data_IF_403017260270
#
_entry.id   IF_403017260270
#
_cell.length_a   1.000
_cell.length_b   1.000
_cell.length_c   1.000
_cell.angle_alpha   90.00
_cell.angle_beta   90.00
_cell.angle_gamma   90.00
#
_symmetry.space_group_name_H-M   'P 1'
#
loop_
_entity.id
_entity.type
_entity.pdbx_description
1 polymer ?
#
# COMPACT_ATOMS: atom_id res chain seq x y z
N UNK A 1 0.77 47.32 46.86
CA UNK A 1 1.64 45.94 46.53
C UNK A 1 0.97 44.42 46.61
N UNK A 2 0.38 43.94 45.36
CA UNK A 2 0.33 43.27 44.62
C UNK A 2 -0.42 43.34 43.19
N UNK A 3 -0.96 44.42 43.09
CA UNK A 3 -0.93 44.59 41.51
C UNK A 3 0.07 44.42 40.51
N UNK A 4 1.18 43.59 40.58
CA UNK A 4 2.04 43.03 39.75
C UNK A 4 2.09 42.15 40.29
N UNK A 5 1.53 40.75 40.73
CA UNK A 5 1.55 39.30 40.29
C UNK A 5 0.65 38.97 39.37
N UNK A 6 -0.08 39.45 38.85
CA UNK A 6 -0.97 38.80 37.37
C UNK A 6 0.00 38.63 36.26
N UNK A 7 1.04 39.54 36.27
CA UNK A 7 1.94 39.86 34.98
C UNK A 7 3.12 38.75 34.61
N UNK A 8 3.00 37.93 36.10
CA UNK A 8 4.40 37.44 36.06
C UNK A 8 3.24 35.39 36.14
N UNK A 9 2.60 35.36 35.71
CA UNK A 9 1.91 33.77 34.88
C UNK A 9 1.90 33.77 33.38
N UNK A 10 2.28 34.76 32.53
CA UNK A 10 1.91 34.75 31.07
C UNK A 10 3.38 34.67 30.49
N UNK A 11 4.47 34.20 31.46
CA UNK A 11 5.92 33.90 30.76
C UNK A 11 6.39 32.59 30.82
N UNK A 12 5.80 32.26 31.09
CA UNK A 12 6.06 30.43 31.05
C UNK A 12 5.00 29.77 29.96
N UNK A 13 5.33 30.16 28.95
CA UNK A 13 4.53 29.48 27.51
C UNK A 13 5.22 28.91 26.77
N UNK A 14 6.74 28.53 27.16
CA UNK A 14 7.91 28.83 25.79
C UNK A 14 8.66 27.27 26.57
N UNK A 15 7.83 26.22 26.89
CA UNK A 15 9.02 25.38 27.43
C UNK A 15 8.22 23.55 27.19
N UNK A 16 6.85 23.66 26.94
CA UNK A 16 6.01 22.24 26.45
C UNK A 16 5.02 22.41 25.46
N UNK A 17 6.18 22.15 24.47
CA UNK A 17 5.59 21.73 22.73
C UNK A 17 6.43 20.33 22.43
N UNK A 18 6.64 19.45 23.73
CA UNK A 18 7.14 18.14 23.21
C UNK A 18 5.72 16.89 23.63
N UNK A 19 4.58 17.04 23.07
CA UNK A 19 4.37 15.53 22.99
C UNK A 19 3.40 15.48 22.11
N UNK A 20 3.29 15.89 21.18
CA UNK A 20 2.53 15.77 19.53
C UNK A 20 3.06 14.42 19.47
N UNK A 21 2.42 12.90 20.38
CA UNK A 21 2.57 11.70 19.82
C UNK A 21 1.89 11.78 18.58
N UNK A 22 2.63 11.76 17.22
CA UNK A 22 1.62 11.47 15.72
C UNK A 22 1.56 10.19 16.19
N UNK A 23 0.14 9.89 16.08
CA UNK A 23 -0.02 8.30 15.32
C UNK A 23 0.83 8.27 14.10
N UNK A 24 2.06 7.41 14.93
CA UNK A 24 3.01 6.81 13.41
C UNK A 24 2.03 6.11 13.28
N UNK A 25 0.70 6.54 11.78
CA UNK A 25 0.40 5.14 10.71
C UNK A 25 1.99 4.33 10.27
N UNK A 26 2.27 3.35 10.58
CA UNK A 26 3.02 2.73 9.68
C UNK A 26 2.90 2.72 8.26
N UNK A 27 3.96 3.50 7.49
CA UNK A 27 4.77 2.99 6.55
C UNK A 27 4.03 2.95 5.09
N UNK A 28 4.27 3.56 4.35
CA UNK A 28 5.60 3.94 3.54
C UNK A 28 5.64 5.09 2.78
N UNK A 29 6.30 5.82 3.46
CA UNK A 29 7.70 6.52 2.74
C UNK A 29 8.47 5.93 1.89
N UNK A 30 8.39 5.92 0.63
CA UNK A 30 9.26 5.79 -0.44
C UNK A 30 8.60 6.51 -1.77
N UNK A 31 8.45 7.93 -1.26
CA UNK A 31 8.11 8.62 -3.00
C UNK A 31 9.68 9.44 -2.95
N UNK A 32 10.76 9.07 -3.68
CA UNK A 32 11.69 9.12 -3.74
C UNK A 32 12.58 8.14 -4.84
N UNK A 33 12.62 8.13 -6.03
CA UNK A 33 13.26 7.63 -6.96
C UNK A 33 12.26 5.83 -7.23
N UNK A 34 11.46 6.57 -8.29
CA UNK A 34 10.95 5.83 -9.31
C UNK A 34 10.58 6.27 -10.60
N UNK A 35 11.52 7.18 -10.44
CA UNK A 35 11.81 7.87 -11.90
C UNK A 35 12.11 6.84 -13.03
N UNK A 36 11.50 5.96 -14.05
CA UNK A 36 12.19 5.45 -14.96
C UNK A 36 12.69 3.94 -14.94
N UNK A 37 11.98 3.47 -13.78
CA UNK A 37 12.19 1.86 -13.91
C UNK A 37 10.91 1.79 -14.65
N UNK A 38 10.95 1.42 -16.27
CA UNK A 38 9.68 1.34 -17.23
C UNK A 38 8.68 0.24 -16.33
N UNK A 39 7.52 0.45 -15.96
CA UNK A 39 6.89 -0.59 -15.36
C UNK A 39 6.63 -1.50 -16.09
N UNK A 40 6.90 -2.42 -16.00
CA UNK A 40 6.56 -3.72 -16.73
C UNK A 40 5.39 -4.27 -16.88
N UNK A 41 4.78 -3.67 -18.15
CA UNK A 41 3.14 -3.70 -18.09
C UNK A 41 2.31 -4.87 -17.75
N UNK A 42 3.84 -6.26 -17.95
CA UNK A 42 2.92 -7.24 -17.54
C UNK A 42 3.68 -7.80 -15.86
N UNK A 43 3.06 -8.42 -15.03
CA UNK A 43 3.58 -8.97 -14.41
C UNK A 43 3.17 -10.46 -14.19
N UNK A 44 4.17 -11.25 -14.42
CA UNK A 44 4.41 -12.89 -14.32
C UNK A 44 4.54 -13.53 -12.67
N UNK A 45 4.15 -14.33 -12.44
CA UNK A 45 4.07 -15.23 -11.16
C UNK A 45 3.21 -16.11 -10.46
N UNK A 46 3.25 -16.63 -9.37
CA UNK A 46 2.66 -17.27 -8.45
C UNK A 46 1.48 -16.15 -7.67
N UNK A 47 0.40 -16.61 -7.56
CA UNK A 47 -0.63 -16.01 -6.65
C UNK A 47 -0.46 -16.59 -5.29
N UNK A 48 0.68 -15.98 -4.41
CA UNK A 48 0.37 -16.25 -2.92
C UNK A 48 -0.76 -15.90 -2.22
N UNK A 49 -1.28 -15.07 -2.21
CA UNK A 49 -2.32 -14.65 -1.55
C UNK A 49 -3.77 -13.98 -2.38
N UNK A 50 -4.77 -13.88 -2.00
CA UNK A 50 -6.21 -13.46 -2.54
C UNK A 50 -7.07 -13.01 -0.94
N UNK A 51 -7.58 -11.85 -2.00
CA UNK A 51 -8.83 -11.07 -0.73
C UNK A 51 -10.00 -10.51 -1.36
N UNK A 52 -11.02 -11.22 -1.57
CA UNK A 52 -11.87 -10.84 -2.45
C UNK A 52 -12.77 -9.27 -2.09
N UNK A 53 -12.38 -9.67 -0.52
CA UNK A 53 -13.28 -8.07 -0.02
C UNK A 53 -12.57 -7.19 -0.22
N UNK A 54 -11.05 -7.24 -0.80
CA UNK A 54 -10.53 -6.08 -0.96
C UNK A 54 -9.90 -5.94 -2.53
N UNK A 55 -10.70 -6.48 -3.07
CA UNK A 55 -9.99 -7.06 -4.23
C UNK A 55 -8.89 -6.91 -5.15
N UNK A 56 -8.11 -7.95 -4.00
CA UNK A 56 -6.45 -8.04 -4.20
C UNK A 56 -6.05 -9.12 -4.48
N UNK A 57 -5.01 -9.20 -5.37
CA UNK A 57 -4.41 -10.46 -5.37
C UNK A 57 -2.56 -9.88 -5.33
N UNK A 58 -2.21 -10.65 -4.25
CA UNK A 58 -0.77 -10.60 -4.39
C UNK A 58 0.18 -11.93 -5.21
N UNK A 59 0.93 -11.41 -5.78
CA UNK A 59 1.37 -12.43 -6.99
C UNK A 59 3.03 -12.03 -6.61
N UNK A 60 3.75 -13.24 -6.68
CA UNK A 60 5.35 -13.57 -6.34
C UNK A 60 5.76 -14.17 -7.06
N UNK A 61 6.83 -12.99 -8.19
CA UNK A 61 7.71 -13.53 -9.47
C UNK A 61 8.20 -14.68 -9.02
N UNK A 62 8.54 -15.71 -10.07
CA UNK A 62 8.56 -16.87 -9.86
C UNK A 62 10.43 -16.64 -10.12
N UNK A 63 10.94 -17.51 -9.43
CA UNK A 63 12.46 -17.14 -8.73
C UNK A 63 12.62 -16.17 -8.29
N UNK A 64 11.91 -15.55 -7.58
CA UNK A 64 12.67 -14.37 -6.51
C UNK A 64 11.54 -14.48 -5.50
N UNK A 65 12.19 -13.85 -4.64
CA UNK A 65 10.87 -13.02 -3.24
C UNK A 65 10.19 -11.89 -3.37
N UNK A 66 10.26 -10.97 -4.39
CA UNK A 66 9.73 -9.63 -5.21
C UNK A 66 7.80 -10.55 -5.09
N UNK A 67 7.25 -9.81 -4.58
CA UNK A 67 6.09 -9.45 -4.30
C UNK A 67 5.58 -8.34 -4.86
N UNK A 68 4.73 -8.53 -5.59
CA UNK A 68 3.23 -7.32 -5.76
C UNK A 68 1.75 -7.81 -5.47
N UNK A 69 1.10 -6.36 -4.78
CA UNK A 69 -0.40 -6.54 -4.89
C UNK A 69 -0.79 -5.79 -6.09
N UNK A 70 -1.67 -6.49 -7.00
CA UNK A 70 -2.31 -6.20 -8.14
C UNK A 70 -4.08 -5.85 -7.03
N UNK A 71 -4.54 -5.07 -7.32
CA UNK A 71 -5.65 -4.57 -7.32
C UNK A 71 -6.79 -4.78 -8.68
N UNK A 72 -8.01 -5.36 -8.48
CA UNK A 72 -8.95 -5.82 -9.60
C UNK A 72 -10.17 -5.15 -9.51
N UNK A 73 -10.78 -5.26 -10.25
CA UNK A 73 -11.99 -4.26 -10.27
C UNK A 73 -13.20 -5.19 -11.15
N UNK A 74 -14.45 -3.81 -11.69
CA UNK A 74 -15.26 -5.15 -12.23
C UNK A 74 -14.64 -5.11 -14.12
N UNK A 75 -14.01 -4.06 -14.07
CA UNK A 75 -13.59 -3.90 -15.57
C UNK A 75 -12.54 -5.43 -15.72
N UNK A 76 -11.64 -5.66 -15.01
CA UNK A 76 -10.52 -6.80 -14.81
C UNK A 76 -11.45 -8.59 -15.66
N UNK A 77 -10.84 -8.29 -17.00
CA UNK A 77 -10.96 -9.77 -17.56
C UNK A 77 -9.99 -10.85 -17.07
N UNK A 78 -10.79 -12.07 -16.57
CA UNK A 78 -9.85 -13.38 -15.80
C UNK A 78 -10.55 -14.58 -16.96
N UNK A 79 -9.17 -15.23 -17.40
CA UNK A 79 -8.57 -15.99 -17.54
C UNK A 79 -7.89 -17.28 -17.66
N UNK A 80 -8.14 -18.40 -17.82
CA UNK A 80 -7.87 -19.86 -17.30
C UNK A 80 -6.91 -20.10 -18.87
N UNK A 81 -5.68 -20.82 -19.36
CA UNK A 81 -5.54 -21.34 -20.37
C UNK A 81 -4.13 -21.97 -20.01
N UNK A 82 -4.79 -23.51 -20.25
CA UNK A 82 -3.48 -24.66 -20.00
C UNK A 82 -2.40 -24.10 -20.34
N UNK A 83 -1.24 -24.87 -19.92
CA UNK A 83 0.43 -24.66 -20.81
C UNK A 83 0.72 -25.60 -21.84
N UNK A 84 1.07 -24.74 -23.23
CA UNK A 84 0.66 -25.25 -24.74
C UNK A 84 -0.74 -25.18 -24.99
N UNK A 85 -1.47 -25.38 -24.34
CA UNK A 85 -3.24 -24.92 -25.19
C UNK A 85 -3.40 -23.59 -26.00
N UNK A 86 -3.82 -23.75 -26.83
CA UNK A 86 -4.50 -22.50 -27.73
C UNK A 86 -5.78 -21.97 -27.64
N UNK A 87 -6.68 -22.68 -26.55
CA UNK A 87 -7.96 -22.36 -26.03
C UNK A 87 -7.84 -22.25 -24.92
N UNK A 88 -7.97 -20.34 -24.64
CA UNK A 88 -8.67 -19.69 -23.54
C UNK A 88 -9.88 -19.56 -23.22
N UNK A 89 -9.74 -19.59 -21.98
CA UNK A 89 -11.35 -19.90 -21.23
C UNK A 89 -11.77 -18.79 -20.10
N UNK A 90 -12.60 -18.12 -20.39
CA UNK A 90 -13.27 -16.78 -19.74
C UNK A 90 -13.84 -17.82 -18.33
N UNK A 91 -13.11 -17.16 -16.94
CA UNK A 91 -13.07 -17.41 -15.84
C UNK A 91 -13.56 -16.12 -14.94
N UNK A 92 -14.25 -16.18 -13.86
CA UNK A 92 -14.31 -15.40 -12.71
C UNK A 92 -13.44 -15.16 -12.09
N UNK A 93 -13.73 -13.87 -11.32
CA UNK A 93 -12.21 -13.76 -9.95
C UNK A 93 -12.23 -14.54 -8.83
N UNK A 94 -13.73 -15.55 -8.47
CA UNK A 94 -13.89 -16.13 -8.04
C UNK A 94 -13.18 -17.70 -8.06
N UNK A 95 -12.50 -17.99 -9.39
CA UNK A 95 -12.13 -19.18 -9.65
C UNK A 95 -10.24 -19.06 -9.79
N UNK A 96 -9.58 -17.69 -9.06
CA UNK A 96 -8.39 -17.28 -9.13
C UNK A 96 -7.90 -17.74 -7.67
#
# INVERSE_FOLDING_TARGET
MVKKLFTLLCGSLVAFSLSTVIFAQEAPTQEKKMDKVAKEARWEGEVVRGSPDKSTLTVRKSGSNLERTVHYDSSTKWVSQEHGSKKVNDIDASQV
#
